data_IF_425339592854
#
_entry.id   IF_425339592854
#
_cell.length_a   1.000
_cell.length_b   1.000
_cell.length_c   1.000
_cell.angle_alpha   90.00
_cell.angle_beta   90.00
_cell.angle_gamma   90.00
#
_symmetry.space_group_name_H-M   'P 1'
#
loop_
_entity.id
_entity.type
_entity.pdbx_description
1 polymer ?
#
# COMPACT_ATOMS: atom_id res chain seq x y z
N UNK A 1 11.98 -10.93 -7.95
CA UNK A 1 12.33 -9.56 -7.68
C UNK A 1 11.72 -8.68 -7.95
N UNK A 2 10.86 -7.60 -6.99
CA UNK A 2 10.66 -6.30 -7.31
C UNK A 2 11.07 -5.65 -7.09
N UNK A 3 12.00 -5.03 -6.74
CA UNK A 3 13.46 -4.46 -6.47
C UNK A 3 13.93 -4.09 -7.48
N UNK A 4 13.71 -3.01 -8.49
CA UNK A 4 15.17 -2.34 -9.32
C UNK A 4 16.28 -2.11 -9.53
N UNK A 5 16.39 -0.93 -8.19
CA UNK A 5 17.67 -0.52 -7.65
C UNK A 5 17.72 -0.39 -6.02
N UNK A 6 18.58 -1.01 -5.08
CA UNK A 6 18.65 -0.36 -3.97
C UNK A 6 20.32 0.00 -3.73
N UNK A 7 20.03 1.23 -3.00
CA UNK A 7 21.56 1.44 -2.50
C UNK A 7 21.10 1.70 -0.90
N UNK A 8 22.12 1.92 0.04
CA UNK A 8 21.74 1.90 1.16
C UNK A 8 20.13 2.46 1.14
N UNK A 9 19.59 2.98 1.87
CA UNK A 9 18.05 3.57 1.94
C UNK A 9 17.88 4.12 1.11
N UNK A 10 18.12 4.02 -0.24
CA UNK A 10 17.32 4.19 -1.52
C UNK A 10 17.31 3.15 -2.32
N UNK A 11 15.27 3.05 -2.44
CA UNK A 11 15.08 2.05 -2.94
C UNK A 11 14.23 2.07 -4.05
N UNK A 12 14.23 1.72 -5.65
CA UNK A 12 13.62 1.90 -6.59
C UNK A 12 12.78 0.50 -6.49
N UNK A 13 11.38 0.25 -6.45
CA UNK A 13 10.52 -0.80 -6.78
C UNK A 13 9.76 -0.86 -8.25
N UNK A 14 9.74 -1.86 -8.67
CA UNK A 14 8.74 -2.21 -9.89
C UNK A 14 7.40 -2.69 -8.73
N UNK A 15 6.34 -1.56 -9.03
CA UNK A 15 5.13 -2.02 -7.79
C UNK A 15 4.28 -3.06 -8.43
N UNK A 16 3.93 -3.15 -10.09
CA UNK A 16 3.24 -4.25 -10.66
C UNK A 16 4.25 -5.25 -10.39
N UNK A 17 5.32 -5.32 -10.87
CA UNK A 17 5.77 -6.78 -10.55
C UNK A 17 5.69 -7.26 -9.43
N UNK A 18 5.65 -6.80 -8.11
CA UNK A 18 5.53 -7.18 -7.47
C UNK A 18 3.72 -7.77 -7.53
N UNK A 19 2.88 -7.40 -7.37
CA UNK A 19 1.39 -8.37 -7.66
C UNK A 19 1.97 -9.17 -8.25
N UNK A 20 2.34 -9.00 -9.98
CA UNK A 20 2.10 -10.17 -10.75
C UNK A 20 3.07 -11.31 -9.82
N UNK A 21 4.08 -10.92 -9.37
CA UNK A 21 5.11 -12.26 -9.25
C UNK A 21 3.89 -13.10 -8.50
N UNK A 22 3.26 -12.57 -7.64
CA UNK A 22 2.03 -13.39 -6.81
C UNK A 22 1.15 -14.57 -7.51
N UNK A 23 0.63 -13.97 -8.80
CA UNK A 23 -0.45 -14.96 -9.13
C UNK A 23 0.32 -15.63 -10.76
N UNK A 24 1.23 -16.28 -10.60
CA UNK A 24 2.11 -16.66 -11.49
C UNK A 24 1.38 -18.86 -10.78
N UNK A 25 1.09 -19.36 -11.96
CA UNK A 25 1.01 -20.97 -11.66
C UNK A 25 -0.45 -21.29 -10.86
N UNK A 26 -1.78 -20.16 -10.67
CA UNK A 26 -2.79 -20.21 -10.19
C UNK A 26 -3.70 -21.63 -10.62
N UNK A 27 -3.78 -22.25 -9.88
CA UNK A 27 -4.58 -23.35 -10.61
C UNK A 27 -6.30 -22.87 -10.65
N UNK A 28 -7.10 -22.95 -11.70
CA UNK A 28 -7.83 -23.18 -11.79
C UNK A 28 -8.94 -23.97 -11.61
N UNK A 29 -9.61 -24.30 -10.64
CA UNK A 29 -10.68 -25.50 -10.18
C UNK A 29 -11.25 -25.81 -11.22
N UNK A 30 -12.05 -24.75 -12.18
CA UNK A 30 -12.55 -24.84 -13.32
C UNK A 30 -12.90 -25.68 -14.30
N UNK A 31 -11.53 -25.94 -14.64
CA UNK A 31 -10.47 -26.63 -15.83
C UNK A 31 -9.72 -27.54 -15.34
N UNK A 32 -10.10 -28.18 -15.24
CA UNK A 32 -9.15 -29.85 -14.49
C UNK A 32 -7.50 -29.24 -14.08
N UNK A 33 -7.52 -28.27 -13.39
CA UNK A 33 -6.23 -28.10 -12.18
C UNK A 33 -5.44 -27.43 -13.48
N UNK A 34 -5.76 -26.85 -14.89
CA UNK A 34 -4.79 -26.35 -15.42
C UNK A 34 -4.07 -25.36 -14.39
N UNK A 35 -2.89 -24.71 -14.90
CA UNK A 35 -1.96 -23.88 -14.14
C UNK A 35 -1.77 -22.30 -14.87
N UNK A 36 -2.26 -21.52 -14.87
CA UNK A 36 -2.60 -20.11 -15.36
C UNK A 36 -2.56 -19.13 -14.71
N UNK A 37 -0.88 -18.40 -15.43
CA UNK A 37 -0.65 -17.06 -15.02
C UNK A 37 -1.46 -15.73 -15.09
N UNK A 38 -1.48 -15.06 -13.91
CA UNK A 38 -2.75 -13.88 -13.59
C UNK A 38 -1.53 -12.21 -13.78
N UNK A 39 -1.37 -11.47 -14.61
CA UNK A 39 -0.85 -10.43 -14.01
C UNK A 39 -1.68 -9.29 -14.23
N UNK A 40 -1.91 -8.24 -12.87
CA UNK A 40 -2.45 -6.98 -13.08
C UNK A 40 -1.77 -6.17 -14.32
N UNK A 41 -3.30 -5.92 -15.02
CA UNK A 41 -2.97 -4.62 -16.21
C UNK A 41 -2.10 -3.79 -15.97
N UNK A 42 -1.02 -3.65 -16.95
CA UNK A 42 0.18 -2.75 -16.91
C UNK A 42 -0.43 -1.50 -17.32
N UNK A 43 -1.31 -1.51 -17.95
CA UNK A 43 -1.79 -0.22 -18.43
C UNK A 43 -2.83 0.86 -16.70
N UNK A 44 -2.62 -0.08 -15.76
CA UNK A 44 -2.88 0.95 -14.37
C UNK A 44 -1.82 1.71 -14.03
N UNK A 45 -0.43 1.08 -14.78
CA UNK A 45 0.58 1.73 -14.25
C UNK A 45 1.22 3.11 -15.30
N UNK A 46 0.73 3.15 -16.16
CA UNK A 46 0.73 4.23 -17.14
C UNK A 46 0.89 5.62 -16.90
N UNK A 47 1.25 6.49 -16.20
CA UNK A 47 1.19 7.57 -15.57
C UNK A 47 2.10 8.47 -16.06
N UNK A 48 1.91 9.02 -17.29
CA UNK A 48 2.95 10.60 -17.40
C UNK A 48 2.37 11.78 -17.17
N UNK A 49 3.49 12.33 -17.36
CA UNK A 49 3.73 13.77 -16.99
C UNK A 49 2.02 14.74 -17.56
N UNK A 50 1.73 15.13 -16.74
CA UNK A 50 0.89 16.28 -17.24
C UNK A 50 1.45 17.59 -17.09
N UNK A 51 1.53 18.58 -17.67
CA UNK A 51 1.92 19.60 -17.83
C UNK A 51 0.49 20.67 -17.06
N UNK A 52 1.04 20.98 -16.00
CA UNK A 52 -0.24 21.87 -15.25
C UNK A 52 0.26 22.85 -14.98
N UNK A 53 -0.50 23.97 -15.83
CA UNK A 53 -0.27 25.35 -15.23
C UNK A 53 -0.19 25.58 -13.92
N UNK A 54 0.58 26.72 -13.38
CA UNK A 54 0.78 26.75 -11.94
C UNK A 54 -0.39 27.75 -11.46
N UNK A 55 -0.93 27.50 -10.61
CA UNK A 55 -1.92 28.17 -9.88
C UNK A 55 -1.19 28.52 -8.67
N UNK A 56 -0.65 29.73 -8.36
CA UNK A 56 -0.29 29.91 -7.14
C UNK A 56 -1.44 30.26 -6.02
N UNK A 57 -0.90 29.15 -5.03
CA UNK A 57 -1.77 29.55 -3.86
C UNK A 57 -1.08 30.19 -2.66
N UNK A 58 -1.25 30.84 -1.57
CA UNK A 58 -0.50 31.47 -0.68
C UNK A 58 0.08 30.25 0.14
N UNK A 59 0.92 30.50 0.80
CA UNK A 59 1.75 29.25 2.07
C UNK A 59 1.24 29.81 3.11
N UNK A 60 1.19 29.32 4.18
CA UNK A 60 0.78 29.24 5.52
C UNK A 60 1.50 28.41 6.09
N UNK A 61 2.86 28.45 7.31
CA UNK A 61 4.12 27.72 7.47
C UNK A 61 4.45 27.18 8.72
N UNK A 62 4.85 25.97 8.81
CA UNK A 62 5.42 25.52 9.69
C UNK A 62 6.73 24.91 9.42
N UNK A 63 7.87 25.25 10.36
CA UNK A 63 9.57 25.16 9.72
C UNK A 63 9.22 23.61 9.73
N UNK A 64 9.04 22.61 10.62
CA UNK A 64 10.00 21.25 10.37
C UNK A 64 9.30 20.41 8.53
N UNK A 65 8.12 20.52 8.63
CA UNK A 65 7.44 19.70 7.36
C UNK A 65 8.69 20.57 6.08
N UNK A 66 8.98 21.51 6.24
CA UNK A 66 9.68 22.14 4.75
C UNK A 66 11.03 21.45 5.09
N UNK A 67 11.34 21.21 6.36
CA UNK A 67 12.90 20.37 6.46
C UNK A 67 13.03 18.80 5.90
N UNK A 68 11.77 18.11 6.24
CA UNK A 68 11.42 16.86 5.68
C UNK A 68 11.47 17.11 4.52
N UNK A 69 10.55 17.45 3.76
CA UNK A 69 10.23 17.70 2.11
C UNK A 69 11.72 17.88 1.41
N UNK A 70 12.15 18.49 2.05
CA UNK A 70 13.74 19.48 1.35
C UNK A 70 14.54 18.24 1.44
N UNK A 71 14.56 17.20 2.58
CA UNK A 71 15.24 16.38 2.75
C UNK A 71 15.00 14.82 1.72
N UNK A 72 13.61 14.74 1.79
CA UNK A 72 13.07 13.58 0.74
C UNK A 72 13.24 14.18 -0.66
N UNK A 73 13.25 15.60 -0.91
CA UNK A 73 13.72 15.79 -2.49
C UNK A 73 15.06 15.57 -2.66
N UNK A 74 16.30 15.78 -1.77
CA UNK A 74 17.37 15.47 -1.71
C UNK A 74 18.27 13.54 -1.95
N UNK A 75 17.42 12.80 -1.27
CA UNK A 75 17.27 11.29 -1.49
C UNK A 75 16.90 11.21 -2.82
N UNK A 76 15.56 12.15 -3.64
CA UNK A 76 15.52 11.82 -4.78
C UNK A 76 16.20 12.32 -5.77
N UNK A 77 16.97 13.38 -5.27
CA UNK A 77 18.26 13.64 -6.29
C UNK A 77 19.42 12.61 -6.26
N UNK A 78 19.68 12.19 -5.18
CA UNK A 78 20.71 11.53 -5.49
C UNK A 78 20.67 10.22 -6.21
N UNK A 79 18.83 9.25 -5.41
CA UNK A 79 18.83 7.84 -6.34
C UNK A 79 18.66 8.20 -7.73
N UNK A 80 18.15 9.40 -8.16
CA UNK A 80 17.62 9.57 -9.95
C UNK A 80 19.22 9.80 -10.64
N UNK A 81 20.41 10.25 -10.06
CA UNK A 81 21.66 10.28 -10.58
C UNK A 81 22.36 8.73 -10.69
N UNK A 82 21.85 8.03 -9.78
CA UNK A 82 22.60 6.13 -9.87
C UNK A 82 21.74 5.21 -10.05
N UNK A 83 20.62 5.83 -10.77
CA UNK A 83 19.67 4.44 -11.28
C UNK A 83 20.73 4.76 -13.26
N UNK A 84 20.79 3.09 -12.76
CA UNK A 84 21.37 3.08 -14.08
C UNK A 84 20.17 2.85 -15.68
N UNK A 85 20.83 3.30 -16.74
CA UNK A 85 20.23 4.43 -17.83
C UNK A 85 18.84 2.76 -18.35
N UNK A 86 19.49 1.50 -18.11
CA UNK A 86 18.66 0.60 -18.59
C UNK A 86 17.42 0.58 -17.69
N UNK A 87 17.97 0.72 -16.15
CA UNK A 87 16.16 0.40 -15.72
C UNK A 87 15.24 1.54 -15.97
N UNK A 88 16.06 2.60 -16.38
CA UNK A 88 14.99 3.61 -16.69
C UNK A 88 14.46 3.42 -17.88
N UNK A 89 14.49 3.08 -18.71
CA UNK A 89 14.37 2.50 -20.29
C UNK A 89 13.21 1.41 -19.97
N UNK A 90 13.93 0.37 -19.79
CA UNK A 90 12.76 -0.23 -19.12
C UNK A 90 11.56 -0.19 -18.45
N UNK A 91 11.54 0.59 -17.53
CA UNK A 91 10.50 1.11 -17.14
C UNK A 91 9.51 1.52 -17.93
N UNK A 92 10.25 2.56 -18.76
CA UNK A 92 9.33 3.52 -19.77
C UNK A 92 8.89 2.17 -20.96
N UNK A 93 9.72 1.38 -21.21
CA UNK A 93 9.10 0.44 -22.64
C UNK A 93 7.67 -0.13 -21.75
N UNK A 94 8.24 -0.57 -20.87
CA UNK A 94 7.18 -1.40 -19.77
C UNK A 94 6.04 -0.84 -19.71
N UNK A 95 5.57 0.46 -19.56
CA UNK A 95 5.12 1.22 -19.37
C UNK A 95 4.10 2.69 -19.98
N UNK A 96 4.59 2.96 -21.40
CA UNK A 96 4.48 3.93 -22.08
C UNK A 96 3.20 3.14 -22.99
N UNK A 97 2.32 3.04 -22.56
CA UNK A 97 1.05 2.14 -22.56
C UNK A 97 -0.19 2.96 -23.00
N UNK A 98 -0.33 3.95 -22.31
CA UNK A 98 -1.81 4.70 -22.91
C UNK A 98 -1.59 6.38 -21.67
N UNK A 99 -1.90 7.54 -22.78
CA UNK A 99 -2.42 8.64 -21.94
C UNK A 99 -3.34 8.64 -20.67
N UNK A 100 -2.30 9.55 -20.02
CA UNK A 100 -2.67 9.39 -18.44
C UNK A 100 -4.34 9.82 -18.00
N UNK A 101 -4.83 10.23 -19.02
CA UNK A 101 -6.36 10.74 -18.87
C UNK A 101 -7.19 8.73 -19.00
N UNK A 102 -6.73 8.28 -20.20
CA UNK A 102 -7.45 6.97 -20.30
C UNK A 102 -6.79 6.09 -19.46
N UNK A 103 -5.90 5.90 -18.40
CA UNK A 103 -5.54 5.19 -17.28
C UNK A 103 -6.71 5.62 -16.14
N UNK A 104 -7.06 7.33 -16.20
CA UNK A 104 -7.65 7.22 -14.97
C UNK A 104 -9.05 6.58 -15.35
N UNK A 105 -9.46 6.82 -16.25
CA UNK A 105 -10.84 6.03 -16.83
C UNK A 105 -11.32 4.57 -16.51
N UNK A 106 -9.81 4.24 -17.14
CA UNK A 106 -9.97 2.90 -16.84
C UNK A 106 -9.65 2.59 -15.08
N UNK A 107 -9.37 3.05 -14.27
CA UNK A 107 -9.26 3.16 -13.16
C UNK A 107 -10.82 3.36 -12.22
N UNK A 108 -11.31 4.36 -13.12
CA UNK A 108 -12.75 4.62 -12.40
C UNK A 108 -13.77 3.08 -13.11
N UNK A 109 -13.23 2.87 -13.69
CA UNK A 109 -14.34 1.49 -14.58
C UNK A 109 -13.84 0.57 -13.64
N UNK A 110 -12.84 -0.12 -13.43
CA UNK A 110 -12.28 -0.79 -12.07
C UNK A 110 -12.94 -1.03 -11.14
N UNK A 111 -12.82 0.40 -10.42
CA UNK A 111 -13.67 0.99 -9.15
C UNK A 111 -15.09 0.58 -9.00
N UNK A 112 -15.74 1.19 -10.11
CA UNK A 112 -17.35 0.83 -10.34
C UNK A 112 -17.54 -0.27 -10.32
N UNK A 113 -16.64 -1.20 -11.17
CA UNK A 113 -16.77 -3.12 -11.25
C UNK A 113 -16.46 -3.94 -10.24
N UNK A 114 -16.09 -3.07 -8.65
CA UNK A 114 -15.05 -4.09 -7.62
C UNK A 114 -15.84 -3.23 -6.71
N UNK A 115 -17.13 -2.56 -6.50
CA UNK A 115 -17.97 -2.14 -5.59
C UNK A 115 -18.96 -3.61 -4.64
N UNK A 116 -18.47 -4.35 -3.69
CA UNK A 116 -18.64 -5.93 -3.67
C UNK A 116 -19.16 -5.56 -1.66
N UNK A 117 -20.17 -6.05 -1.31
CA UNK A 117 -20.57 -5.88 0.17
C UNK A 117 -19.80 -7.25 0.21
N UNK A 118 -18.78 -7.55 1.10
CA UNK A 118 -18.59 -8.76 1.48
C UNK A 118 -18.32 -8.39 3.15
N UNK A 119 -19.24 -7.79 3.70
CA UNK A 119 -19.56 -7.48 4.89
C UNK A 119 -19.65 -9.16 5.65
N UNK A 120 -18.69 -9.13 6.58
CA UNK A 120 -18.84 -10.65 7.67
C UNK A 120 -18.17 -12.18 7.27
N UNK A 121 -17.56 -11.48 5.81
CA UNK A 121 -16.84 -12.81 4.66
C UNK A 121 -15.61 -13.08 5.37
N UNK A 122 -15.16 -14.24 5.67
CA UNK A 122 -14.03 -14.32 6.15
C UNK A 122 -13.55 -15.40 5.23
N UNK A 123 -11.80 -15.83 4.64
CA UNK A 123 -11.32 -16.89 3.89
C UNK A 123 -10.25 -17.06 3.49
N UNK A 124 -9.40 -17.52 3.06
CA UNK A 124 -8.17 -17.52 2.58
C UNK A 124 -7.98 -18.57 1.83
N UNK A 125 -6.46 -19.20 1.38
CA UNK A 125 -6.11 -20.25 0.79
C UNK A 125 -5.03 -20.84 1.21
N UNK A 126 -5.06 -22.19 1.59
CA UNK A 126 -3.92 -22.71 2.61
C UNK A 126 -2.75 -23.47 1.62
N UNK A 127 -2.80 -23.45 0.26
CA UNK A 127 -1.74 -24.23 -0.03
C UNK A 127 -0.74 -23.02 -0.27
N UNK A 128 0.36 -24.07 -1.06
CA UNK A 128 1.36 -23.34 -1.43
C UNK A 128 1.75 -22.37 -2.98
N UNK A 129 0.38 -22.63 -3.33
CA UNK A 129 0.29 -22.33 -4.75
C UNK A 129 -1.30 -20.83 -4.76
N UNK A 130 -0.88 -20.19 -5.29
CA UNK A 130 -2.14 -19.36 -5.57
C UNK A 130 -3.42 -20.24 -6.27
N UNK A 131 -4.94 -19.47 -6.40
CA UNK A 131 -5.70 -20.20 -6.30
C UNK A 131 -6.91 -19.35 -7.11
N UNK A 132 -7.67 -19.08 -8.17
CA UNK A 132 -9.14 -18.56 -8.16
C UNK A 132 -9.85 -19.28 -7.80
N UNK A 133 -10.79 -18.27 -7.21
CA UNK A 133 -11.58 -18.82 -5.98
C UNK A 133 -12.85 -17.73 -6.82
N UNK A 134 -14.28 -18.66 -6.16
CA UNK A 134 -15.39 -18.03 -6.59
C UNK A 134 -16.23 -17.58 -5.50
N UNK A 135 -16.30 -16.82 -5.33
CA UNK A 135 -16.61 -15.94 -4.29
C UNK A 135 -18.14 -14.92 -4.56
N UNK A 136 -19.45 -15.39 -4.15
CA UNK A 136 -20.51 -14.40 -3.89
C UNK A 136 -20.84 -14.53 -5.81
N UNK A 137 -20.60 -15.17 -6.54
CA UNK A 137 -21.44 -15.27 -8.02
C UNK A 137 -19.85 -14.59 -8.98
N UNK A 138 -18.53 -13.68 -8.44
CA UNK A 138 -17.68 -13.44 -9.04
C UNK A 138 -16.20 -14.37 -9.17
N UNK A 139 -15.49 -13.93 -9.34
CA UNK A 139 -13.85 -14.72 -9.22
C UNK A 139 -12.95 -13.69 -8.98
N UNK A 140 -11.88 -14.69 -7.62
CA UNK A 140 -10.77 -13.73 -7.61
C UNK A 140 -10.17 -14.76 -7.08
N UNK A 141 -8.52 -13.70 -7.38
CA UNK A 141 -7.16 -14.47 -7.31
C UNK A 141 -7.01 -14.50 -5.82
N UNK A 142 -6.79 -15.40 -5.23
CA UNK A 142 -6.43 -15.84 -3.71
C UNK A 142 -4.48 -16.05 -3.65
N UNK A 143 -3.92 -15.03 -3.05
CA UNK A 143 -2.40 -15.77 -3.07
C UNK A 143 -2.25 -16.87 -2.40
N UNK A 144 -0.98 -17.39 -2.02
CA UNK A 144 -0.53 -18.73 -1.27
C UNK A 144 -1.13 -18.41 -0.26
N UNK A 145 -1.15 -19.08 1.15
CA UNK A 145 -0.87 -19.21 2.19
C UNK A 145 -1.80 -17.88 2.61
N UNK A 146 -2.41 -17.18 2.88
CA UNK A 146 -3.34 -15.89 2.80
C UNK A 146 -4.34 -16.06 3.64
N UNK A 147 -4.77 -15.09 4.23
CA UNK A 147 -6.29 -15.13 5.24
C UNK A 147 -6.94 -13.98 5.30
N UNK A 148 -8.03 -13.86 5.25
CA UNK A 148 -8.84 -12.40 5.35
C UNK A 148 -9.89 -12.79 6.15
N UNK A 149 -10.49 -11.12 6.32
CA UNK A 149 -11.65 -11.32 7.33
C UNK A 149 -12.36 -9.77 7.08
N UNK A 150 -13.16 -9.67 6.58
CA UNK A 150 -14.35 -8.78 5.93
C UNK A 150 -15.05 -8.50 7.18
N UNK A 151 -14.66 -6.85 7.42
CA UNK A 151 -15.66 -5.98 8.29
C UNK A 151 -14.88 -5.23 9.49
N UNK A 152 -15.72 -5.02 10.65
CA UNK A 152 -15.31 -4.03 11.58
C UNK A 152 -13.77 -4.23 11.86
N UNK A 153 -13.00 -3.46 12.02
CA UNK A 153 -11.44 -3.67 12.71
C UNK A 153 -11.47 -4.36 13.38
N UNK A 154 -12.22 -2.96 14.60
CA UNK A 154 -12.55 -3.31 16.12
C UNK A 154 -13.00 -4.84 16.42
N UNK A 155 -13.97 -5.62 15.87
CA UNK A 155 -14.78 -6.85 16.00
C UNK A 155 -13.62 -7.74 15.15
N UNK A 156 -12.81 -7.78 13.89
CA UNK A 156 -11.96 -8.83 13.30
C UNK A 156 -11.01 -8.87 14.55
N UNK A 157 -10.10 -7.94 14.62
CA UNK A 157 -9.38 -8.02 16.03
C UNK A 157 -9.58 -8.50 17.15
N UNK A 158 -10.81 -8.61 18.06
CA UNK A 158 -11.00 -9.59 19.13
C UNK A 158 -11.35 -11.31 18.46
N UNK A 159 -11.51 -11.55 17.32
CA UNK A 159 -11.74 -12.69 16.71
C UNK A 159 -10.26 -13.37 16.60
N UNK A 160 -9.06 -12.55 16.06
CA UNK A 160 -8.18 -12.97 15.89
C UNK A 160 -7.14 -13.39 17.31
N UNK A 161 -7.71 -12.84 18.79
CA UNK A 161 -7.07 -12.99 19.77
C UNK A 161 -6.58 -14.69 19.79
N UNK A 162 -4.96 -14.19 20.80
CA UNK A 162 -5.01 -15.70 20.58
C UNK A 162 -3.93 -15.74 19.33
N UNK A 163 -3.82 -15.40 18.15
CA UNK A 163 -2.96 -15.27 17.47
C UNK A 163 -1.73 -14.19 17.77
N UNK A 164 -0.62 -14.05 17.54
CA UNK A 164 0.87 -13.53 16.99
C UNK A 164 1.55 -13.25 16.10
N UNK A 165 1.76 -11.86 15.94
CA UNK A 165 2.03 -11.39 14.48
C UNK A 165 3.44 -10.26 14.62
N UNK A 166 4.36 -10.79 14.05
CA UNK A 166 5.42 -9.96 14.14
C UNK A 166 5.60 -8.78 13.39
N UNK A 167 5.20 -8.79 12.46
CA UNK A 167 4.68 -7.42 11.24
C UNK A 167 2.90 -7.25 11.63
N UNK A 168 3.15 -5.81 11.90
CA UNK A 168 2.00 -5.33 11.33
C UNK A 168 1.74 -4.35 10.75
N UNK A 169 1.04 -4.33 9.33
CA UNK A 169 1.37 -3.18 8.37
C UNK A 169 -0.37 -2.71 8.25
N UNK A 170 -0.47 -1.21 8.75
CA UNK A 170 -1.74 -0.68 8.69
C UNK A 170 -2.12 0.44 7.45
N UNK A 171 -3.06 0.49 7.02
CA UNK A 171 -3.37 1.59 5.59
C UNK A 171 -4.71 2.44 6.49
N UNK A 172 -4.73 2.90 7.61
CA UNK A 172 -5.91 3.61 7.82
C UNK A 172 -6.75 4.75 7.19
N UNK A 173 -8.03 4.42 6.86
CA UNK A 173 -8.71 5.60 6.33
C UNK A 173 -9.08 6.77 6.95
N UNK A 174 -7.83 7.31 6.86
CA UNK A 174 -7.71 8.84 7.62
C UNK A 174 -8.97 9.92 7.27
N UNK A 175 -9.21 10.88 8.35
CA UNK A 175 -9.93 11.76 8.29
C UNK A 175 -9.12 12.81 6.91
N UNK A 176 -10.36 12.84 5.72
CA UNK A 176 -9.65 13.38 4.64
C UNK A 176 -10.65 14.59 4.32
N UNK A 177 -10.67 15.72 4.12
CA UNK A 177 -11.25 17.00 3.62
C UNK A 177 -11.97 16.64 1.95
N UNK A 178 -11.20 16.12 1.06
CA UNK A 178 -11.42 15.62 -0.41
C UNK A 178 -12.33 14.42 -0.08
N UNK A 179 -11.88 13.19 0.64
CA UNK A 179 -12.71 12.27 1.00
C UNK A 179 -14.49 12.97 1.44
N UNK A 180 -14.39 13.84 2.14
CA UNK A 180 -15.89 14.48 2.67
C UNK A 180 -16.24 15.16 1.48
N UNK A 181 -15.66 15.76 1.40
CA UNK A 181 -16.53 16.64 -0.53
C UNK A 181 -16.95 15.37 -1.48
N UNK A 182 -16.44 14.23 -1.30
CA UNK A 182 -16.57 13.57 -2.60
C UNK A 182 -18.11 12.50 -1.97
N UNK A 183 -18.20 12.14 -0.89
CA UNK A 183 -19.26 11.63 -0.07
C UNK A 183 -20.36 12.75 0.05
N UNK A 184 -20.46 13.80 0.00
CA UNK A 184 -21.24 14.76 -0.46
C UNK A 184 -21.82 15.08 -1.68
N UNK A 185 -21.24 14.48 -2.53
CA UNK A 185 -21.22 14.53 -3.79
C UNK A 185 -21.92 12.82 -4.41
N UNK A 186 -21.40 12.08 -4.39
CA UNK A 186 -21.77 10.46 -4.45
C UNK A 186 -20.93 9.66 -3.36
N UNK A 187 -22.36 9.17 -2.25
CA UNK A 187 -21.88 8.26 -0.86
C UNK A 187 -21.02 6.94 -1.78
N UNK A 188 -21.72 6.55 -2.88
CA UNK A 188 -20.75 5.23 -3.35
C UNK A 188 -19.25 5.08 -4.06
N UNK A 189 -18.53 6.54 -3.78
CA UNK A 189 -17.80 6.29 -4.45
C UNK A 189 -16.78 6.99 -3.28
N UNK A 190 -16.99 7.02 -1.68
CA UNK A 190 -16.43 7.67 -0.67
C UNK A 190 -16.45 6.07 0.52
N UNK A 191 -15.60 6.66 0.86
CA UNK A 191 -15.51 5.43 2.27
C UNK A 191 -15.45 6.00 4.18
N UNK A 192 -15.90 5.01 4.60
CA UNK A 192 -16.13 5.53 6.36
C UNK A 192 -14.59 5.94 6.72
N UNK A 193 -14.52 7.05 6.56
CA UNK A 193 -13.24 7.71 7.17
C UNK A 193 -13.02 7.36 9.17
N UNK A 194 -11.95 7.07 9.79
CA UNK A 194 -11.69 7.11 10.93
C UNK A 194 -11.56 8.28 11.36
N UNK A 195 -11.70 8.78 12.65
CA UNK A 195 -11.20 9.74 13.94
C UNK A 195 -9.51 8.85 14.27
N UNK A 196 -8.76 9.71 14.56
CA UNK A 196 -7.60 9.16 15.47
C UNK A 196 -7.40 8.49 16.57
N UNK A 197 -8.96 9.33 16.90
CA UNK A 197 -8.83 8.41 18.56
C UNK A 197 -9.64 6.98 18.48
N UNK A 198 -10.49 6.56 17.16
CA UNK A 198 -11.09 5.49 16.81
C UNK A 198 -9.88 4.88 16.58
N UNK A 199 -9.10 5.14 15.85
CA UNK A 199 -8.08 4.18 15.28
C UNK A 199 -6.84 3.84 16.46
N UNK A 200 -6.68 4.55 17.66
CA UNK A 200 -6.21 4.53 18.52
C UNK A 200 -6.70 3.12 19.27
N UNK A 201 -8.36 3.04 19.60
CA UNK A 201 -8.88 2.28 19.78
C UNK A 201 -8.88 0.97 19.79
N UNK A 202 -8.49 0.94 18.35
CA UNK A 202 -8.17 -0.66 17.95
C UNK A 202 -7.49 -1.80 19.18
N UNK A 203 -7.97 -2.85 19.30
CA UNK A 203 -7.15 -3.69 19.94
C UNK A 203 -6.55 -4.49 19.82
N UNK A 204 -5.48 -3.93 19.04
CA UNK A 204 -4.17 -4.72 18.46
C UNK A 204 -3.08 -5.09 19.42
N UNK A 205 -3.14 -4.14 20.21
CA UNK A 205 -2.13 -4.65 21.11
C UNK A 205 -1.63 -6.42 21.75
N UNK A 206 -2.97 -6.79 21.72
CA UNK A 206 -3.07 -8.14 22.24
C UNK A 206 -2.04 -9.25 20.77
N UNK A 207 -2.40 -8.63 19.97
CA UNK A 207 -1.64 -9.48 18.43
C UNK A 207 -0.49 -9.34 18.39
N UNK A 208 0.46 -8.22 18.74
CA UNK A 208 1.59 -8.23 18.89
C UNK A 208 2.56 -9.42 19.45
N UNK A 209 3.55 -10.74 18.47
CA UNK A 209 4.49 -10.82 19.60
C UNK A 209 5.43 -10.35 20.55
N UNK A 210 6.31 -10.72 20.90
CA UNK A 210 7.10 -9.89 22.19
C UNK A 210 8.17 -9.11 21.36
N UNK A 211 8.41 -9.16 20.57
CA UNK A 211 9.14 -8.49 19.07
C UNK A 211 8.56 -8.24 18.01
N UNK A 212 7.65 -7.08 17.61
CA UNK A 212 6.83 -6.68 17.03
C UNK A 212 7.27 -5.50 16.38
N UNK A 213 7.36 -5.44 14.97
CA UNK A 213 7.62 -4.24 13.60
C UNK A 213 5.83 -3.53 13.06
N UNK A 214 5.84 -2.41 13.86
CA UNK A 214 4.44 -2.08 13.40
C UNK A 214 4.74 -0.91 12.06
N UNK A 215 4.17 -0.85 11.02
CA UNK A 215 4.33 0.12 9.94
C UNK A 215 2.70 0.28 9.35
N UNK A 216 2.78 2.31 10.06
CA UNK A 216 1.26 2.76 9.23
C UNK A 216 1.68 3.51 8.22
N UNK A 217 1.12 3.26 7.05
CA UNK A 217 0.42 4.35 5.87
C UNK A 217 -0.01 5.54 6.71
N UNK A 218 0.76 6.38 6.11
CA UNK A 218 0.52 8.16 6.68
C UNK A 218 0.15 9.21 5.73
N UNK A 219 -0.39 10.20 5.60
CA UNK A 219 -0.93 11.41 4.75
C UNK A 219 0.22 11.68 5.06
N UNK A 220 0.28 12.99 4.40
CA UNK A 220 1.04 14.21 4.78
C UNK A 220 0.56 15.40 5.67
N UNK A 221 -0.66 14.93 6.10
CA UNK A 221 -1.65 16.26 7.06
C UNK A 221 -1.02 15.85 8.42
N UNK A 222 -0.21 16.75 8.66
CA UNK A 222 0.56 17.19 10.09
C UNK A 222 -0.49 16.27 11.46
N UNK A 223 -1.75 16.76 11.75
CA UNK A 223 -2.80 16.43 12.67
C UNK A 223 -2.49 14.28 12.20
N UNK A 224 -2.60 13.73 10.96
CA UNK A 224 -2.23 12.32 11.21
C UNK A 224 -0.72 12.29 11.54
N UNK A 225 0.13 12.73 11.00
CA UNK A 225 1.57 12.47 11.66
C UNK A 225 1.21 11.85 13.21
N UNK A 226 1.19 13.63 13.66
CA UNK A 226 1.23 13.40 15.30
C UNK A 226 0.57 12.49 15.70
N UNK A 227 -0.85 12.26 15.44
CA UNK A 227 -2.00 11.58 15.89
C UNK A 227 -0.92 9.77 15.83
N UNK A 228 -0.15 9.46 14.77
CA UNK A 228 0.16 8.09 14.70
C UNK A 228 1.28 8.12 15.83
N UNK A 229 2.13 9.00 15.97
CA UNK A 229 3.33 9.25 16.96
C UNK A 229 3.23 9.30 18.72
N UNK A 230 1.95 10.33 18.91
CA UNK A 230 1.49 10.68 19.79
C UNK A 230 0.16 10.29 20.70
N UNK A 231 -0.21 9.46 19.54
CA UNK A 231 -1.67 9.03 20.43
C UNK A 231 -1.83 7.61 19.94
N UNK A 232 -1.89 6.99 18.50
CA UNK A 232 -2.10 5.73 18.04
C UNK A 232 -1.10 4.79 18.67
N UNK A 233 0.61 5.17 18.20
CA UNK A 233 1.55 4.22 18.83
C UNK A 233 1.88 4.20 20.43
N UNK A 234 1.14 4.84 21.38
CA UNK A 234 1.09 5.35 22.59
C UNK A 234 -0.44 4.03 23.40
N UNK A 235 -1.18 4.23 22.71
CA UNK A 235 -2.41 3.28 22.98
C UNK A 235 -1.88 2.35 22.48
N UNK A 236 -1.25 1.89 21.61
CA UNK A 236 -0.55 0.32 20.62
C UNK A 236 0.18 -0.72 21.62
N UNK A 237 1.24 0.74 22.27
CA UNK A 237 2.15 0.46 23.67
C UNK A 237 3.60 -0.01 22.17
N UNK A 238 3.13 0.29 21.32
CA UNK A 238 4.63 1.02 20.12
C UNK A 238 5.27 2.20 20.51
N UNK A 239 6.68 1.74 20.43
CA UNK A 239 7.58 3.09 20.33
C UNK A 239 7.62 3.51 19.02
N UNK A 240 8.11 4.73 18.33
CA UNK A 240 7.98 4.98 17.32
C UNK A 240 9.53 5.18 16.98
N UNK A 241 10.04 4.53 15.73
CA UNK A 241 11.51 4.37 15.52
C UNK A 241 11.77 5.15 14.78
N UNK A 242 11.14 5.26 13.15
CA UNK A 242 11.89 5.98 12.01
C UNK A 242 10.51 6.20 11.34
N UNK A 243 10.69 7.14 10.10
CA UNK A 243 10.10 7.28 8.97
C UNK A 243 10.57 6.75 7.83
N UNK A 244 9.07 6.16 6.69
CA UNK A 244 9.83 5.89 5.55
C UNK A 244 8.84 6.37 4.66
N UNK A 245 9.46 6.64 3.23
CA UNK A 245 8.55 7.82 2.25
C UNK A 245 8.76 6.94 1.02
N UNK A 246 7.43 6.92 0.85
CA UNK A 246 7.02 6.49 -0.75
C UNK A 246 7.05 7.38 -1.66
N UNK A 247 7.93 7.76 -2.73
CA UNK A 247 7.90 8.85 -3.52
C UNK A 247 7.24 8.40 -4.63
N UNK A 248 6.12 8.86 -5.28
CA UNK A 248 5.78 8.39 -6.34
C UNK A 248 6.05 9.44 -7.34
N UNK A 249 6.47 8.58 -8.65
CA UNK A 249 7.13 8.96 -9.90
C UNK A 249 6.38 8.60 -11.02
N UNK A 250 6.55 9.10 -12.31
CA UNK A 250 5.53 8.95 -13.24
C UNK A 250 6.77 8.03 -13.60
N UNK A 251 6.32 7.80 -15.28
CA UNK A 251 7.33 6.44 -16.41
C UNK A 251 8.56 7.18 -16.21
N UNK A 252 8.77 7.82 -16.28
CA UNK A 252 10.18 9.17 -16.22
C UNK A 252 10.73 8.98 -15.29
N UNK A 253 10.48 8.58 -14.34
CA UNK A 253 11.14 8.75 -13.04
C UNK A 253 10.79 10.55 -12.20
N UNK A 254 10.33 11.02 -13.11
CA UNK A 254 9.40 12.33 -12.32
C UNK A 254 8.88 12.58 -11.29
N UNK A 255 9.00 13.29 -10.63
CA UNK A 255 7.75 13.12 -9.30
C UNK A 255 6.10 13.78 -9.70
N UNK A 256 5.57 13.04 -9.24
CA UNK A 256 4.22 13.26 -9.50
C UNK A 256 3.60 14.67 -9.16
N UNK A 257 4.25 15.53 -8.29
CA UNK A 257 4.17 16.95 -7.95
C UNK A 257 5.11 17.32 -8.07
N UNK A 258 5.50 19.16 -7.63
CA UNK A 258 7.04 19.71 -7.54
C UNK A 258 6.45 19.41 -5.80
N UNK A 259 7.78 18.96 -4.88
CA UNK A 259 8.05 18.82 -3.36
C UNK A 259 7.31 20.16 -3.28
N UNK A 260 6.39 20.58 -2.77
CA UNK A 260 5.55 21.39 -2.79
C UNK A 260 6.27 22.43 -1.22
N UNK A 261 5.92 23.84 -0.71
CA UNK A 261 6.56 24.48 0.67
C UNK A 261 5.67 24.17 1.60
N UNK A 262 5.90 23.45 2.69
CA UNK A 262 4.97 23.31 4.04
C UNK A 262 3.79 22.07 3.57
N UNK A 263 2.69 22.72 3.86
CA UNK A 263 1.28 22.01 3.80
C UNK A 263 0.92 21.78 2.46
N UNK A 264 1.22 22.12 1.18
CA UNK A 264 1.27 22.13 -0.15
C UNK A 264 0.97 20.29 -0.21
N UNK A 265 0.65 20.15 -1.31
CA UNK A 265 0.85 18.55 -2.22
C UNK A 265 1.77 18.36 -2.02
N UNK A 266 2.99 17.14 -1.45
CA UNK A 266 3.96 16.54 -1.33
C UNK A 266 3.54 14.98 -2.37
N UNK A 267 4.70 15.07 -3.36
CA UNK A 267 4.97 13.52 -4.39
C UNK A 267 4.68 12.47 -3.56
N UNK A 268 5.00 12.31 -2.11
CA UNK A 268 5.58 11.08 -1.72
C UNK A 268 4.17 10.66 -0.59
N UNK A 269 3.88 9.55 -0.20
CA UNK A 269 3.63 9.26 1.21
C UNK A 269 4.17 8.85 2.75
N UNK A 270 4.01 9.08 3.68
CA UNK A 270 5.03 8.33 4.80
C UNK A 270 4.45 7.27 5.34
N UNK A 271 5.47 6.58 5.43
CA UNK A 271 5.22 4.78 6.35
C UNK A 271 6.21 5.11 7.97
N UNK A 272 5.55 5.35 8.85
CA UNK A 272 5.28 5.63 9.98
C UNK A 272 5.51 3.84 10.61
N UNK A 273 6.90 4.13 11.32
CA UNK A 273 7.43 2.66 11.80
C UNK A 273 7.71 2.83 13.42
N UNK A 274 7.22 1.63 13.86
CA UNK A 274 7.19 1.79 15.21
C UNK A 274 7.79 -0.01 15.66
N UNK A 275 8.22 0.09 17.19
CA UNK A 275 8.42 -1.24 17.45
C UNK A 275 8.16 -1.25 18.41
N UNK A 276 7.48 -3.40 18.75
CA UNK A 276 7.37 -3.84 20.39
C UNK A 276 8.32 -4.49 20.72
N UNK A 277 9.13 -4.07 21.88
CA UNK A 277 10.14 -5.31 22.28
C UNK A 277 11.13 -4.71 21.68
N UNK A 278 12.07 -5.59 20.98
CA UNK A 278 13.28 -5.73 20.65
C UNK A 278 13.69 -5.89 19.23
N UNK A 279 13.32 -4.85 17.85
CA UNK A 279 13.57 -5.13 16.33
C UNK A 279 14.94 -4.56 15.92
N UNK A 280 15.80 -4.98 15.62
CA UNK A 280 16.51 -4.41 15.07
C UNK A 280 17.36 -4.02 13.68
N UNK A 281 18.08 -3.18 13.32
CA UNK A 281 18.09 -2.99 11.71
C UNK A 281 17.32 -2.60 11.11
N UNK A 282 16.49 -1.37 12.03
CA UNK A 282 15.23 -0.62 10.95
C UNK A 282 15.81 -0.01 10.17
N UNK A 283 16.23 0.54 8.74
CA UNK A 283 16.48 1.55 7.99
C UNK A 283 16.16 2.56 8.47
N UNK A 284 16.98 3.56 8.74
CA UNK A 284 16.68 5.38 9.37
C UNK A 284 16.03 5.69 8.13
N UNK A 285 14.91 6.50 7.43
CA UNK A 285 14.81 7.59 6.68
C UNK A 285 14.69 6.58 5.57
N UNK A 286 14.15 5.50 4.85
CA UNK A 286 14.06 4.94 3.84
C UNK A 286 13.72 5.72 2.26
N UNK A 287 13.73 5.80 1.38
CA UNK A 287 13.19 6.20 0.52
C UNK A 287 12.93 4.94 -0.55
N UNK A 288 11.25 5.23 -0.68
CA UNK A 288 11.16 3.84 -1.62
C UNK A 288 10.30 4.46 -2.83
N UNK A 289 10.80 4.56 -3.84
CA UNK A 289 10.33 5.01 -5.11
C UNK A 289 10.12 3.91 -5.89
N UNK A 290 8.51 4.37 -7.06
CA UNK A 290 7.85 3.79 -7.82
C UNK A 290 6.84 4.51 -8.51
N UNK A 291 6.16 3.96 -9.70
CA UNK A 291 5.18 4.18 -9.94
C UNK A 291 4.28 3.63 -9.80
N UNK A 292 3.10 4.77 -9.10
CA UNK A 292 2.07 4.40 -8.48
C UNK A 292 1.25 3.38 -9.16
N UNK A 293 0.50 2.31 -8.56
CA UNK A 293 -0.96 2.16 -9.24
C UNK A 293 -2.06 3.22 -9.59
N UNK A 294 -2.93 3.10 -10.36
CA UNK A 294 -3.86 4.72 -10.72
C UNK A 294 -5.19 3.80 -10.12
N UNK A 295 -5.24 2.29 -9.61
CA UNK A 295 -6.09 2.42 -8.44
C UNK A 295 -5.87 2.97 -7.23
N UNK A 296 -7.19 3.40 -6.69
CA UNK A 296 -7.05 4.42 -5.62
C UNK A 296 -6.41 3.66 -4.34
N UNK A 297 -5.35 4.23 -3.65
CA UNK A 297 -5.02 3.50 -2.32
C UNK A 297 -4.71 2.37 -2.51
N UNK A 298 -3.91 1.92 -3.90
CA UNK A 298 -3.09 0.93 -4.07
C UNK A 298 -1.64 1.06 -3.64
N UNK A 299 -1.49 0.77 -2.38
CA UNK A 299 0.19 0.42 -2.09
C UNK A 299 0.73 0.10 -1.99
N UNK A 300 1.95 -0.08 -2.66
CA UNK A 300 3.23 -1.05 -3.34
C UNK A 300 2.91 -2.35 -1.66
N UNK A 301 3.39 -3.31 -1.55
CA UNK A 301 3.67 -4.75 -1.12
C UNK A 301 4.96 -3.79 0.01
N UNK A 302 5.16 -3.93 1.56
CA UNK A 302 6.31 -3.33 2.28
C UNK A 302 7.08 -4.58 2.42
N UNK A 303 6.34 -6.02 2.21
CA UNK A 303 7.07 -7.16 2.69
C UNK A 303 8.45 -7.19 2.70
N UNK A 304 8.72 -7.38 1.74
CA UNK A 304 10.43 -7.45 0.98
C UNK A 304 11.37 -6.36 1.71
N UNK A 305 10.96 -5.33 2.29
CA UNK A 305 11.34 -4.61 3.14
C UNK A 305 11.54 -4.51 4.93
N UNK A 306 10.65 -5.06 5.23
CA UNK A 306 10.01 -4.96 6.66
C UNK A 306 10.67 -6.46 7.13
N UNK A 307 10.43 -7.69 6.19
CA UNK A 307 11.09 -9.29 6.70
C UNK A 307 12.22 -9.09 7.41
N UNK A 308 13.32 -8.50 6.35
CA UNK A 308 14.21 -8.34 6.59
C UNK A 308 15.15 -8.56 8.51
N UNK A 309 14.08 -7.40 8.83
CA UNK A 309 14.37 -6.78 10.26
C UNK A 309 13.78 -7.99 11.12
N UNK A 310 13.25 -8.52 11.01
CA UNK A 310 12.71 -9.91 11.28
C UNK A 310 13.86 -10.91 11.72
N UNK A 311 13.89 -11.29 12.79
CA UNK A 311 15.07 -12.29 13.41
C UNK A 311 13.74 -13.40 13.96
N UNK A 312 13.12 -13.83 12.91
CA UNK A 312 12.16 -15.22 12.95
C UNK A 312 12.46 -15.93 11.99
N UNK A 313 12.38 -17.38 12.03
CA UNK A 313 12.31 -18.69 10.44
C UNK A 313 11.03 -18.10 9.73
N UNK A 314 9.72 -17.94 10.14
CA UNK A 314 8.53 -17.61 9.43
C UNK A 314 7.79 -16.73 10.15
N UNK A 315 7.72 -15.60 9.68
CA UNK A 315 7.61 -14.33 9.79
C UNK A 315 5.90 -14.32 9.78
N UNK A 316 5.12 -13.94 10.66
CA UNK A 316 3.64 -13.61 10.44
C UNK A 316 3.14 -12.22 10.48
N UNK A 317 2.63 -11.76 9.75
CA UNK A 317 2.10 -10.74 8.86
C UNK A 317 0.68 -10.41 9.39
N UNK A 318 0.49 -9.29 9.90
CA UNK A 318 -1.19 -9.06 9.73
C UNK A 318 -1.05 -7.43 8.90
N UNK A 319 -2.25 -7.43 7.97
CA UNK A 319 -2.37 -6.18 7.39
C UNK A 319 -4.30 -5.90 8.13
N UNK A 320 -3.67 -4.50 8.54
CA UNK A 320 -5.44 -3.84 8.66
C UNK A 320 -5.73 -3.24 7.84
N UNK A 321 -6.78 -2.55 7.53
CA UNK A 321 -7.73 -2.31 6.48
C UNK A 321 -7.39 -1.83 4.98
N UNK A 322 -7.22 -3.73 5.03
CA UNK A 322 -6.17 -4.34 3.82
C UNK A 322 -7.60 -3.70 2.48
N UNK A 323 -6.75 -3.73 1.41
CA UNK A 323 -7.50 -4.08 0.22
C UNK A 323 -7.25 -4.84 -0.56
N UNK A 324 -6.55 -5.37 -0.37
CA UNK A 324 -5.47 -6.51 -1.60
C UNK A 324 -5.29 -7.79 -0.69
N UNK A 325 -4.93 -8.71 -1.00
CA UNK A 325 -3.99 -9.97 -0.44
C UNK A 325 -2.48 -10.18 -0.70
N UNK A 326 -1.85 -10.73 0.28
CA UNK A 326 -0.53 -11.10 -0.13
C UNK A 326 -0.77 -12.13 0.33
N UNK A 327 0.93 -12.89 -0.14
CA UNK A 327 1.46 -14.13 0.01
C UNK A 327 1.46 -14.52 1.81
N UNK A 328 1.06 -15.50 2.32
CA UNK A 328 1.48 -15.25 4.07
C UNK A 328 1.05 -14.38 4.84
N UNK A 329 -0.50 -13.49 4.73
CA UNK A 329 -0.89 -12.65 5.30
C UNK A 329 -2.22 -12.94 5.81
N UNK A 330 -1.97 -12.24 6.94
CA UNK A 330 -3.64 -12.40 7.54
C UNK A 330 -4.31 -10.74 7.05
N UNK A 331 -4.96 -10.60 6.43
CA UNK A 331 -5.50 -9.58 6.09
C UNK A 331 -6.90 -9.24 6.52
N UNK A 332 -7.23 -7.67 7.07
CA UNK A 332 -8.56 -7.39 7.73
C UNK A 332 -8.88 -6.20 7.49
N UNK A 333 -10.15 -5.47 7.17
CA UNK A 333 -10.41 -4.41 6.73
C UNK A 333 -12.42 -4.68 5.96
N UNK A 334 -12.69 -3.97 5.76
CA UNK A 334 -14.03 -3.88 4.72
C UNK A 334 -14.01 -4.34 3.54
N UNK A 335 -12.61 -3.97 2.89
CA UNK A 335 -12.98 -4.13 1.17
C UNK A 335 -11.16 -5.42 1.27
N UNK A 336 -10.85 -6.48 2.23
CA UNK A 336 -9.71 -7.21 1.56
C UNK A 336 -9.75 -7.81 0.21
N UNK A 337 -10.56 -8.05 -0.32
CA UNK A 337 -10.56 -8.88 -1.86
C UNK A 337 -10.90 -7.84 -2.76
N UNK A 338 -11.16 -6.70 -2.52
CA UNK A 338 -11.21 -5.45 -3.83
C UNK A 338 -10.67 -5.99 -4.72
N UNK A 339 -9.18 -5.66 -4.76
CA UNK A 339 -8.40 -5.68 -5.81
C UNK A 339 -7.49 -7.14 -5.94
N UNK A 340 -8.60 -8.13 -5.90
CA UNK A 340 -8.62 -9.24 -6.04
C UNK A 340 -9.34 -9.88 -7.33
N UNK A 341 -10.12 -8.96 -7.88
CA UNK A 341 -10.88 -9.46 -8.90
C UNK A 341 -10.41 -9.52 -10.03
N UNK A 342 -11.12 -10.80 -10.94
CA UNK A 342 -10.08 -11.13 -11.74
C UNK A 342 -10.20 -10.26 -13.06
N UNK A 343 -11.02 -9.43 -12.89
CA UNK A 343 -11.50 -8.13 -14.04
C UNK A 343 -10.07 -6.89 -13.94
N UNK A 344 -9.37 -7.33 -13.08
CA UNK A 344 -8.36 -6.65 -12.67
C UNK A 344 -6.91 -6.70 -13.40
N UNK A 345 -7.07 -8.32 -13.76
CA UNK A 345 -6.14 -9.03 -14.52
C UNK A 345 -6.24 -9.79 -15.45
N UNK A 346 -4.92 -9.54 -16.26
CA UNK A 346 -5.01 -10.37 -17.81
C UNK A 346 -4.35 -11.73 -17.82
N UNK A 347 -5.00 -13.07 -18.35
CA UNK A 347 -3.96 -14.00 -18.14
C UNK A 347 -2.53 -14.41 -19.63
N UNK A 348 -1.63 -14.65 -19.27
CA UNK A 348 -0.68 -14.57 -19.80
C UNK A 348 -0.34 -15.68 -20.05
N UNK A 349 0.04 -16.14 -21.05
CA UNK A 349 0.66 -17.89 -21.26
C UNK A 349 2.17 -18.58 -21.05
#
# INVERSE_FOLDING_TARGET
>A
MSILYRENNLVLIDHRKFISNIFKGVINKKDCLKEVNYTIASKLFSIKNYKKNKNNKRSRESNRIIEEASMVKQMYNEILQKIPLGVKLSINDQYNLLETSFVRDLSRAYFESTVFNHLGLSGGNNSDIPLLCKVEGEYFLIPDNSRFFCGCINEQCKKLKGNKYDIVIADPPWWNKYIRRLKGANDKLSYSMMYNEDIASIPVKELFSSNCLVAVWCTNAPSNITAVKNIIFPEWGVNYVTTWYWLKVNIDLDPLCEFGAGFEKQPYERVIIGKVGEVENIPCDLLLMSVPSALHSHKPPLLDLLKPCMNVEEVKVLELFARYLLPKTTSVGYEPLKWQHISLYEEIE
#
